data_IF_051851499358
#
_entry.id   IF_051851499358
#
_cell.length_a   1.000
_cell.length_b   1.000
_cell.length_c   1.000
_cell.angle_alpha   90.00
_cell.angle_beta   90.00
_cell.angle_gamma   90.00
#
_symmetry.space_group_name_H-M   'P 1'
#
loop_
_entity.id
_entity.type
_entity.pdbx_description
1 polymer ?
#
# COMPACT_ATOMS: atom_id res chain seq x y z
N UNK A 1 -17.66 -3.92 5.05
CA UNK A 1 -15.97 -3.61 5.19
C UNK A 1 -15.59 -4.58 5.45
N UNK A 2 -15.69 -4.71 6.94
CA UNK A 2 -15.01 -5.68 7.88
C UNK A 2 -15.81 -7.49 7.96
N UNK A 3 -16.59 -7.35 7.52
CA UNK A 3 -17.30 -8.86 7.29
C UNK A 3 -17.24 -9.28 6.02
N UNK A 4 -16.68 -8.21 4.85
CA UNK A 4 -16.09 -8.82 3.75
C UNK A 4 -14.80 -8.88 3.11
N UNK A 5 -13.68 -9.17 4.59
CA UNK A 5 -12.46 -9.61 4.93
C UNK A 5 -11.92 -7.79 4.00
N UNK A 6 -12.12 -6.62 4.79
CA UNK A 6 -11.55 -5.36 4.38
C UNK A 6 -12.52 -5.26 2.47
N UNK A 7 -12.93 -5.85 1.62
CA UNK A 7 -12.76 -5.99 0.57
C UNK A 7 -11.62 -5.76 -0.24
N UNK A 8 -10.90 -7.16 0.52
CA UNK A 8 -9.68 -7.36 -0.27
C UNK A 8 -9.64 -8.41 -1.45
N UNK A 9 -9.40 -8.42 -2.53
CA UNK A 9 -9.15 -9.56 -3.97
C UNK A 9 -8.05 -10.35 -4.02
N UNK A 10 -7.02 -9.25 -4.36
CA UNK A 10 -5.46 -9.19 -4.15
C UNK A 10 -4.60 -8.15 -4.07
N UNK A 11 -3.44 -8.95 -3.47
CA UNK A 11 -2.24 -7.65 -3.68
C UNK A 11 -1.31 -8.07 -4.84
N UNK A 12 -0.31 -6.85 -4.90
CA UNK A 12 1.07 -7.56 -6.00
C UNK A 12 2.14 -6.21 -4.75
N UNK A 13 3.10 -7.25 -5.30
CA UNK A 13 4.33 -6.39 -4.65
C UNK A 13 5.38 -6.44 -5.38
N UNK A 14 6.35 -5.35 -4.56
CA UNK A 14 7.61 -4.71 -5.86
C UNK A 14 8.81 -5.69 -5.28
N UNK A 15 9.81 -4.67 -5.20
CA UNK A 15 10.92 -5.10 -5.01
C UNK A 15 10.72 -4.95 -3.29
N UNK A 16 11.66 -5.71 -2.03
CA UNK A 16 11.59 -5.35 -1.19
C UNK A 16 13.03 -4.88 -0.62
N UNK A 17 12.89 -4.09 0.11
CA UNK A 17 14.48 -3.24 0.70
C UNK A 17 14.03 -3.83 2.23
N UNK A 18 15.33 -3.50 2.90
CA UNK A 18 15.27 -3.20 4.55
C UNK A 18 14.32 -2.02 4.55
N UNK A 19 13.85 -1.63 6.19
CA UNK A 19 13.17 -0.58 6.24
C UNK A 19 13.99 0.43 6.78
N UNK A 20 13.77 1.64 5.83
CA UNK A 20 14.06 2.98 6.14
C UNK A 20 13.13 3.78 6.80
N UNK A 21 13.00 4.81 7.71
CA UNK A 21 11.85 5.74 8.40
C UNK A 21 11.51 6.87 7.31
N UNK A 22 13.01 7.18 6.11
CA UNK A 22 12.37 8.13 5.56
C UNK A 22 11.20 7.54 4.55
N UNK A 23 10.88 6.68 4.73
CA UNK A 23 9.47 6.33 3.73
C UNK A 23 8.34 6.69 4.04
N UNK A 24 8.56 7.54 5.01
CA UNK A 24 7.37 8.71 5.89
C UNK A 24 7.39 9.49 4.26
N UNK A 25 8.39 10.67 3.60
CA UNK A 25 8.43 10.78 2.83
C UNK A 25 8.24 10.87 1.13
N UNK A 26 8.40 9.46 1.04
CA UNK A 26 7.83 8.81 0.12
C UNK A 26 6.54 10.13 -0.94
N UNK A 27 6.79 9.74 -2.16
CA UNK A 27 5.29 10.01 -3.07
C UNK A 27 4.97 8.85 -3.45
N UNK A 28 4.37 8.73 -4.03
CA UNK A 28 3.35 7.53 -5.37
C UNK A 28 2.81 8.11 -6.16
N UNK A 29 3.19 7.86 -7.30
CA UNK A 29 2.14 8.49 -8.41
C UNK A 29 1.73 6.85 -9.17
N UNK A 30 0.00 6.72 -9.29
CA UNK A 30 -0.34 5.69 -10.39
C UNK A 30 -0.72 6.43 -11.42
N UNK A 31 -0.59 5.32 -12.64
CA UNK A 31 -0.47 5.68 -13.87
C UNK A 31 -1.28 4.40 -14.65
N UNK A 32 -2.09 4.50 -15.53
CA UNK A 32 -2.67 3.78 -16.39
C UNK A 32 -2.32 4.22 -18.06
N UNK A 33 -1.74 3.61 -19.03
CA UNK A 33 -1.27 3.75 -20.38
C UNK A 33 -0.83 5.33 -20.28
N UNK A 34 0.12 5.66 -19.28
CA UNK A 34 0.67 6.71 -19.15
C UNK A 34 -0.62 8.11 -18.83
N UNK A 35 -1.80 8.01 -18.40
CA UNK A 35 -2.51 8.90 -17.82
C UNK A 35 -3.06 8.67 -16.23
N UNK A 36 -2.06 10.25 -15.26
CA UNK A 36 -1.89 9.57 -13.88
C UNK A 36 -3.41 9.53 -13.22
N UNK A 37 -3.78 8.09 -12.61
CA UNK A 37 -5.05 7.90 -12.01
C UNK A 37 -4.92 8.73 -10.54
N UNK A 38 -4.14 8.73 -9.73
CA UNK A 38 -3.53 9.16 -8.45
C UNK A 38 -2.37 9.68 -8.57
N UNK A 39 -2.21 10.67 -7.42
CA UNK A 39 -0.92 11.16 -6.55
C UNK A 39 -0.93 11.26 -5.21
N UNK A 40 0.10 11.13 -4.87
CA UNK A 40 -0.28 10.54 -3.17
C UNK A 40 0.75 11.36 -2.43
N UNK A 41 1.23 10.68 -0.57
CA UNK A 41 2.05 11.23 0.09
C UNK A 41 1.93 9.99 0.90
N UNK A 42 2.65 9.33 1.48
CA UNK A 42 3.22 8.42 2.35
C UNK A 42 2.12 8.42 3.77
N UNK A 43 2.05 9.85 3.78
CA UNK A 43 1.43 10.27 5.20
C UNK A 43 -0.27 10.15 4.68
N UNK A 44 -0.47 9.91 3.23
CA UNK A 44 -1.78 10.03 3.51
C UNK A 44 -2.43 8.69 4.15
N UNK A 45 -1.85 7.59 4.24
CA UNK A 45 -1.72 5.85 5.01
C UNK A 45 -1.33 7.14 7.00
N UNK A 46 -2.88 7.25 7.71
CA UNK A 46 -2.62 7.88 8.89
C UNK A 46 -1.77 8.49 9.33
N UNK A 47 -1.50 9.28 8.58
CA UNK A 47 -0.96 10.90 8.92
C UNK A 47 0.98 10.19 8.64
N UNK A 48 1.19 8.90 9.13
CA UNK A 48 2.29 8.33 8.86
C UNK A 48 2.71 6.81 8.81
N UNK A 49 3.32 5.68 7.75
CA UNK A 49 3.64 4.55 7.67
C UNK A 49 3.89 3.83 8.69
N UNK A 50 4.59 4.40 9.75
CA UNK A 50 5.16 3.68 10.99
C UNK A 50 3.55 3.70 12.04
N UNK A 51 2.84 4.77 11.88
CA UNK A 51 2.19 5.29 13.14
C UNK A 51 0.74 3.76 12.77
N UNK A 52 0.48 4.11 10.88
CA UNK A 52 -0.25 3.01 10.84
C UNK A 52 -0.02 1.39 11.02
N UNK A 53 1.49 1.01 11.26
CA UNK A 53 2.22 -0.35 11.53
C UNK A 53 1.81 -0.34 13.06
N UNK A 54 2.29 0.30 13.48
CA UNK A 54 2.03 0.58 14.70
C UNK A 54 0.93 0.33 15.64
N UNK A 55 -0.36 1.08 14.87
CA UNK A 55 -1.72 0.33 15.35
C UNK A 55 -2.19 -1.11 15.22
N UNK A 56 -1.84 -1.19 13.72
CA UNK A 56 -1.92 -2.66 13.28
C UNK A 56 -1.38 -3.86 14.12
N UNK A 57 -0.27 -3.42 14.12
CA UNK A 57 0.13 -4.50 15.29
C UNK A 57 -0.24 -4.74 16.55
N UNK A 58 -0.22 -3.73 17.05
CA UNK A 58 -1.28 -3.26 18.74
C UNK A 58 -2.80 -4.16 18.74
N UNK A 59 -3.60 -3.82 17.75
CA UNK A 59 -5.03 -4.34 17.36
C UNK A 59 -4.76 -5.74 17.22
N UNK A 60 -3.78 -6.44 16.35
CA UNK A 60 -3.73 -7.92 16.23
C UNK A 60 -3.29 -8.37 17.51
N UNK A 61 -2.58 -7.62 18.54
CA UNK A 61 -2.44 -8.50 19.70
C UNK A 61 -3.74 -8.36 20.31
N UNK A 62 -4.20 -6.94 20.71
CA UNK A 62 -5.50 -7.08 21.70
C UNK A 62 -6.53 -7.99 21.23
N UNK A 63 -6.46 -8.63 19.64
CA UNK A 63 -7.56 -9.67 19.37
C UNK A 63 -7.02 -11.05 19.15
N UNK A 64 -5.70 -10.94 19.92
CA UNK A 64 -5.11 -12.67 20.26
C UNK A 64 -4.39 -13.27 19.07
N UNK A 65 -4.62 -12.35 17.76
CA UNK A 65 -3.39 -12.69 16.76
C UNK A 65 -2.33 -12.58 16.49
N UNK A 66 -1.58 -13.57 16.02
CA UNK A 66 0.12 -13.69 16.34
C UNK A 66 0.57 -13.31 15.15
N UNK A 67 1.15 -12.09 14.95
CA UNK A 67 2.29 -11.50 13.76
C UNK A 67 3.24 -12.40 13.51
N UNK A 68 3.33 -13.56 12.43
CA UNK A 68 4.47 -14.02 12.03
C UNK A 68 5.84 -13.41 11.26
N UNK A 69 7.02 -13.56 11.33
CA UNK A 69 8.31 -13.63 10.19
C UNK A 69 7.41 -14.24 8.71
N UNK A 70 7.63 -13.31 7.98
CA UNK A 70 7.17 -13.15 6.89
C UNK A 70 5.84 -12.85 6.32
N UNK A 71 5.12 -12.30 7.43
CA UNK A 71 3.60 -11.82 6.79
C UNK A 71 4.15 -10.52 6.34
N UNK A 72 2.88 -10.04 5.32
CA UNK A 72 3.16 -8.74 4.55
C UNK A 72 2.02 -7.71 5.35
N UNK A 73 2.33 -6.88 5.65
CA UNK A 73 1.10 -5.82 6.22
C UNK A 73 1.03 -4.37 5.30
N UNK A 74 -0.31 -4.38 5.16
CA UNK A 74 -0.58 -3.26 4.21
C UNK A 74 -0.82 -2.16 5.41
N UNK A 75 -0.35 -0.93 4.91
CA UNK A 75 -0.34 0.36 6.00
C UNK A 75 -1.54 1.00 5.64
N UNK A 76 -2.44 0.77 4.54
CA UNK A 76 -3.16 1.78 4.06
C UNK A 76 -3.22 1.95 2.68
N UNK A 77 -4.63 2.77 1.99
CA UNK A 77 -3.92 3.28 0.74
C UNK A 77 -3.82 4.65 0.77
N UNK A 78 -2.67 4.71 -0.14
CA UNK A 78 -2.36 6.39 -0.61
C UNK A 78 -2.85 6.43 -1.78
N UNK A 79 -3.53 7.96 -1.03
CA UNK A 79 -4.60 8.93 -1.72
C UNK A 79 -5.54 8.14 -2.39
N UNK A 80 -6.08 8.28 -3.30
CA UNK A 80 -7.59 8.08 -3.86
C UNK A 80 -7.75 6.57 -4.13
N UNK A 81 -8.71 5.60 -4.05
CA UNK A 81 -9.29 4.13 -4.63
C UNK A 81 -9.54 4.77 -6.16
N UNK A 82 -8.79 3.98 -6.63
CA UNK A 82 -9.40 4.23 -8.45
C UNK A 82 -10.57 2.99 -9.24
N UNK A 83 -11.24 3.35 -9.51
CA UNK A 83 -12.02 1.88 -10.50
C UNK A 83 -11.38 1.58 -11.24
N UNK A 84 -10.52 -0.15 -10.78
CA UNK A 84 -9.74 -0.59 -12.53
C UNK A 84 -10.90 -1.09 -13.48
N UNK A 85 -9.66 -0.55 -14.67
CA UNK A 85 -10.19 -0.67 -16.38
C UNK A 85 -9.39 -1.50 -16.65
N UNK A 86 -9.35 -2.00 -17.98
CA UNK A 86 -8.47 -2.89 -18.43
C UNK A 86 -7.29 -2.02 -19.09
N UNK A 87 -6.05 -2.09 -19.39
CA UNK A 87 -4.97 -1.63 -19.45
C UNK A 87 -3.68 -1.42 -18.67
N UNK A 88 -2.60 -0.97 -18.71
CA UNK A 88 -1.46 -1.64 -17.97
C UNK A 88 -0.92 -0.25 -17.05
N UNK A 89 -0.84 -0.73 -15.88
CA UNK A 89 -0.70 0.09 -14.81
C UNK A 89 0.65 -0.21 -14.27
N UNK A 90 1.44 1.07 -14.15
CA UNK A 90 1.89 1.59 -13.24
C UNK A 90 2.07 2.25 -11.88
N UNK A 91 2.65 2.20 -10.98
CA UNK A 91 2.48 3.10 -9.34
C UNK A 91 4.42 3.12 -9.02
N UNK A 92 4.40 3.61 -9.22
CA UNK A 92 6.31 4.63 -9.02
C UNK A 92 6.15 5.67 -7.64
N UNK A 93 6.94 4.49 -6.96
CA UNK A 93 7.01 5.40 -5.23
C UNK A 93 8.41 5.82 -5.29
N UNK A 94 8.56 6.94 -5.20
CA UNK A 94 9.70 7.72 -4.86
C UNK A 94 11.02 7.15 -3.79
N UNK A 95 11.78 7.33 -4.32
CA UNK A 95 12.74 6.36 -3.16
C UNK A 95 12.83 4.79 -3.22
N UNK A 96 11.56 3.97 -3.31
CA UNK A 96 11.24 2.53 -3.25
C UNK A 96 10.74 1.75 -4.47
N UNK A 97 10.96 2.33 -5.97
CA UNK A 97 11.09 1.46 -6.99
C UNK A 97 9.71 1.37 -7.14
N UNK A 98 9.14 0.63 -8.38
CA UNK A 98 8.34 0.26 -9.31
C UNK A 98 7.37 -0.67 -8.95
N UNK A 99 6.05 -0.54 -8.75
CA UNK A 99 5.32 -1.86 -9.07
C UNK A 99 4.37 -1.64 -10.56
N UNK A 100 4.26 -2.83 -10.85
CA UNK A 100 3.43 -2.85 -12.33
C UNK A 100 2.57 -4.11 -12.36
N UNK A 101 1.61 -3.96 -13.22
CA UNK A 101 0.69 -5.07 -13.71
C UNK A 101 -0.48 -4.90 -15.17
N UNK A 102 -0.96 -5.58 -15.57
CA UNK A 102 -1.90 -5.41 -17.07
C UNK A 102 -3.32 -5.74 -16.44
N UNK A 103 -4.21 -4.93 -16.76
CA UNK A 103 -5.69 -6.13 -16.77
C UNK A 103 -6.16 -6.05 -18.09
N UNK A 104 -6.67 -7.14 -18.18
CA UNK A 104 -7.69 -7.61 -19.16
C UNK A 104 -8.95 -7.50 -19.50
#
# INVERSE_FOLDING_TARGET
MISSNVSVFRFITGATSTFDPSVRNASVVLERDGEVLNQAAATDAMGDPLDAYRWLIAKARDVGYRVEPGMILLTGALGRVVEAAPGHYVARFDGLGVVEFSLE
#
